data_IF_087633021718
#
_entry.id   IF_087633021718
#
_cell.length_a   1.000
_cell.length_b   1.000
_cell.length_c   1.000
_cell.angle_alpha   90.00
_cell.angle_beta   90.00
_cell.angle_gamma   90.00
#
_symmetry.space_group_name_H-M   'P 1'
#
loop_
_entity.id
_entity.type
_entity.pdbx_description
1 polymer ?
#
# COMPACT_ATOMS: atom_id res chain seq x y z
N UNK A 1 0.49 -2.69 0.63
CA UNK A 1 1.09 -1.00 0.29
C UNK A 1 1.28 -1.14 -1.48
N UNK A 2 0.86 -0.09 -1.80
CA UNK A 2 0.94 0.25 -3.35
C UNK A 2 2.30 1.63 -3.72
N UNK A 3 3.23 1.14 -3.99
CA UNK A 3 4.87 2.09 -3.92
C UNK A 3 5.32 2.11 -2.51
N UNK A 4 6.70 1.82 -2.27
CA UNK A 4 7.70 2.19 -1.83
C UNK A 4 8.88 2.91 -2.01
N UNK A 5 8.17 4.26 -1.76
CA UNK A 5 9.30 5.68 -2.20
C UNK A 5 9.62 5.92 -0.52
N UNK A 6 10.08 7.03 -0.63
CA UNK A 6 10.52 7.52 0.78
C UNK A 6 9.48 7.29 1.77
N UNK A 7 7.87 7.97 1.70
CA UNK A 7 6.65 7.84 2.24
C UNK A 7 6.56 6.09 2.64
N UNK A 8 6.69 5.45 2.02
CA UNK A 8 6.49 3.97 2.38
C UNK A 8 8.02 2.86 2.90
N UNK A 9 8.46 3.56 2.62
CA UNK A 9 10.25 3.23 3.49
C UNK A 9 9.73 3.48 5.02
N UNK A 10 9.67 5.00 4.93
CA UNK A 10 9.43 5.61 6.59
C UNK A 10 8.26 5.27 7.05
N UNK A 11 6.73 4.90 6.77
CA UNK A 11 5.89 4.04 7.19
C UNK A 11 6.48 2.52 7.50
N UNK A 12 7.01 1.46 6.50
CA UNK A 12 7.63 0.55 7.67
C UNK A 12 8.66 1.03 8.56
N UNK A 13 9.67 1.71 8.82
CA UNK A 13 10.23 2.13 9.89
C UNK A 13 9.84 2.48 11.09
N UNK A 14 8.38 3.12 10.72
CA UNK A 14 7.67 3.04 12.21
C UNK A 14 6.81 2.03 12.71
N UNK A 15 6.65 1.10 11.75
CA UNK A 15 6.17 -0.16 12.22
C UNK A 15 7.20 -1.15 12.78
N UNK A 16 8.42 -1.03 12.33
CA UNK A 16 9.53 -2.13 13.18
C UNK A 16 9.74 -1.20 14.14
N UNK A 17 9.84 0.24 14.77
CA UNK A 17 10.12 1.25 15.56
C UNK A 17 8.73 0.79 16.79
N UNK A 18 7.83 1.14 16.35
CA UNK A 18 6.65 1.22 17.41
C UNK A 18 5.50 -0.08 16.93
N UNK A 19 5.89 -0.98 16.52
CA UNK A 19 5.16 -1.94 16.06
C UNK A 19 4.28 -2.32 17.27
N UNK A 20 5.29 -3.16 18.50
CA UNK A 20 4.90 -3.45 19.60
C UNK A 20 4.01 -2.44 20.84
N UNK A 21 4.34 -1.16 20.67
CA UNK A 21 3.39 -0.47 21.30
C UNK A 21 2.31 -0.22 21.06
N UNK A 22 1.92 0.18 19.43
CA UNK A 22 0.42 -0.03 18.86
C UNK A 22 -0.31 -1.34 19.27
N UNK A 23 0.14 -2.31 19.13
CA UNK A 23 0.05 -3.82 19.97
C UNK A 23 -0.55 -3.62 20.78
N UNK A 24 0.42 -3.29 21.82
CA UNK A 24 0.28 -2.94 23.16
C UNK A 24 -1.11 -1.86 23.53
N UNK A 25 -1.06 -0.51 23.02
CA UNK A 25 -2.03 0.33 23.25
C UNK A 25 -3.67 0.23 22.67
N UNK A 26 -3.58 -0.66 21.57
CA UNK A 26 -4.67 -0.87 20.50
C UNK A 26 -4.68 -2.10 20.15
N UNK A 27 -4.43 -2.61 20.86
CA UNK A 27 -4.69 -4.36 21.06
C UNK A 27 -4.57 -4.74 19.09
N UNK A 28 -3.77 -4.23 18.06
CA UNK A 28 -3.80 -4.29 16.82
C UNK A 28 -2.70 -4.84 16.64
N UNK A 29 -2.32 -5.81 16.08
CA UNK A 29 -1.08 -6.06 15.18
C UNK A 29 -1.00 -6.11 13.42
N UNK A 30 -0.25 -4.77 12.75
CA UNK A 30 -0.40 -4.30 11.78
C UNK A 30 0.89 -5.13 11.10
N UNK A 31 0.85 -5.98 9.89
CA UNK A 31 1.38 -6.74 9.00
C UNK A 31 1.43 -6.48 7.56
N UNK A 32 1.94 -6.10 6.82
CA UNK A 32 2.57 -5.92 5.90
C UNK A 32 2.22 -6.83 4.47
N UNK A 33 1.27 -7.31 4.03
CA UNK A 33 0.41 -9.17 3.40
C UNK A 33 1.24 -8.47 1.93
N UNK A 34 1.52 -7.40 1.61
CA UNK A 34 2.23 -6.93 -0.08
C UNK A 34 2.63 -5.43 0.07
N UNK A 35 3.86 -5.48 -0.66
CA UNK A 35 4.60 -4.48 -1.38
C UNK A 35 4.35 -3.93 -2.64
N UNK A 36 3.95 -3.98 -3.34
CA UNK A 36 3.53 -3.55 -4.81
C UNK A 36 4.63 -1.84 -5.33
N UNK A 37 5.54 -2.25 -6.68
CA UNK A 37 6.27 -1.00 -7.18
C UNK A 37 6.07 -1.25 -8.73
N UNK A 38 6.27 0.14 -9.07
CA UNK A 38 6.25 -0.04 -11.03
C UNK A 38 8.25 -0.62 -10.85
N UNK A 39 9.09 -0.15 -10.35
CA UNK A 39 10.68 -0.56 -10.54
C UNK A 39 11.09 -0.85 -9.72
N UNK A 40 10.64 -1.39 -8.26
CA UNK A 40 11.50 -2.63 -7.26
C UNK A 40 10.78 -3.69 -7.42
N UNK A 41 9.84 -4.26 -8.08
CA UNK A 41 9.23 -5.48 -7.85
C UNK A 41 7.98 -5.15 -6.80
N UNK A 42 7.47 -6.38 -6.60
CA UNK A 42 6.71 -7.03 -5.66
C UNK A 42 6.87 -8.08 -4.60
N UNK A 43 6.47 -8.03 -3.69
CA UNK A 43 6.77 -8.98 -2.56
C UNK A 43 5.32 -8.85 -2.14
N UNK A 44 4.85 -10.41 -2.04
CA UNK A 44 3.94 -10.79 -1.34
C UNK A 44 3.96 -11.90 -0.33
N UNK A 45 3.41 -11.74 0.62
CA UNK A 45 2.88 -12.77 1.94
C UNK A 45 1.88 -12.64 3.07
N UNK A 46 1.08 -13.35 2.98
CA UNK A 46 -0.19 -13.43 3.79
C UNK A 46 -0.29 -13.25 5.32
N UNK A 47 1.58 -13.62 5.46
CA UNK A 47 1.83 -14.10 6.65
C UNK A 47 2.59 -12.44 7.07
N UNK A 48 2.56 -11.97 6.05
CA UNK A 48 3.55 -10.97 6.67
C UNK A 48 5.09 -10.68 6.11
N UNK A 49 5.40 -9.81 5.02
CA UNK A 49 6.79 -9.20 3.78
C UNK A 49 7.68 -9.19 5.44
N UNK A 50 8.76 -9.96 5.19
CA UNK A 50 10.19 -9.19 5.93
C UNK A 50 10.03 -7.82 5.38
N UNK A 51 9.73 -6.96 6.19
CA UNK A 51 9.98 -5.28 6.09
C UNK A 51 11.57 -5.09 6.03
N UNK A 52 12.08 -5.58 7.10
CA UNK A 52 13.43 -5.41 7.51
C UNK A 52 14.36 -5.65 6.07
N UNK A 53 14.35 -6.53 5.64
CA UNK A 53 15.33 -7.30 4.14
C UNK A 53 14.38 -6.04 3.41
N UNK A 54 13.22 -6.16 2.73
CA UNK A 54 12.83 -4.98 1.76
C UNK A 54 13.32 -3.51 2.02
N UNK A 55 13.50 -3.19 3.20
CA UNK A 55 13.92 -1.84 3.63
C UNK A 55 15.65 -2.16 2.85
N UNK A 56 16.20 -3.51 3.68
CA UNK A 56 17.69 -3.22 3.09
C UNK A 56 18.17 -3.87 1.66
N UNK A 57 17.15 -4.55 1.17
CA UNK A 57 17.44 -4.70 -0.11
C UNK A 57 17.50 -3.36 -1.09
N UNK A 58 16.14 -2.81 -0.67
CA UNK A 58 16.19 -1.29 -1.48
C UNK A 58 17.50 -0.45 -1.05
N UNK A 59 17.73 0.06 -0.27
CA UNK A 59 19.02 0.32 -0.01
C UNK A 59 20.39 0.43 -0.88
N UNK A 60 20.04 -1.20 -0.40
CA UNK A 60 21.70 -1.70 -1.29
C UNK A 60 21.51 -1.44 -2.74
N UNK A 61 20.62 -2.26 -3.15
CA UNK A 61 20.61 -2.45 -4.57
C UNK A 61 19.13 -1.85 -5.49
N UNK A 62 18.64 -0.81 -4.69
CA UNK A 62 17.71 0.18 -5.52
C UNK A 62 16.33 -0.84 -5.70
N UNK A 63 15.96 -2.31 -6.00
CA UNK A 63 14.76 -3.04 -5.97
C UNK A 63 15.19 -4.15 -4.91
N UNK A 64 14.33 -4.75 -4.71
CA UNK A 64 14.17 -6.26 -4.25
C UNK A 64 14.71 -6.72 -4.92
N UNK A 65 15.56 -7.94 -3.65
CA UNK A 65 16.49 -9.32 -4.98
C UNK A 65 15.71 -10.36 -5.15
N UNK A 66 16.32 -10.66 -6.14
CA UNK A 66 15.49 -11.72 -6.94
C UNK A 66 15.93 -13.15 -6.79
N UNK A 67 16.54 -13.00 -4.97
CA UNK A 67 16.57 -14.14 -4.44
C UNK A 67 15.85 -13.99 -3.02
N UNK A 68 14.81 -12.98 -3.04
CA UNK A 68 13.98 -12.74 -2.29
C UNK A 68 13.19 -13.84 -2.27
N UNK A 69 12.40 -14.35 -1.10
CA UNK A 69 11.54 -15.88 -1.22
C UNK A 69 10.32 -15.27 -1.77
N UNK A 70 9.90 -13.73 -0.79
CA UNK A 70 8.39 -13.23 -1.10
C UNK A 70 8.59 -12.71 -2.55
N UNK A 71 9.34 -12.36 -3.55
CA UNK A 71 9.40 -11.78 -4.32
C UNK A 71 8.65 -12.42 -5.82
N UNK A 72 7.32 -12.00 -6.24
CA UNK A 72 6.23 -12.44 -6.82
C UNK A 72 6.12 -11.75 -8.23
N UNK A 73 5.80 -12.21 -9.44
CA UNK A 73 5.39 -11.81 -10.68
C UNK A 73 4.21 -11.40 -10.91
N UNK A 74 3.38 -10.35 -9.83
CA UNK A 74 2.22 -9.83 -9.66
C UNK A 74 2.46 -8.55 -10.05
N UNK A 75 1.65 -7.76 -10.61
CA UNK A 75 1.40 -6.41 -10.82
C UNK A 75 0.44 -5.85 -9.62
N UNK A 76 0.32 -4.21 -9.49
CA UNK A 76 -0.25 -3.59 -8.49
C UNK A 76 -1.68 -4.17 -7.96
N UNK A 77 -2.46 -4.89 -9.43
CA UNK A 77 -3.94 -4.55 -9.28
C UNK A 77 -3.92 -6.34 -8.81
N UNK A 78 -3.29 -6.58 -9.29
CA UNK A 78 -3.26 -8.26 -9.37
C UNK A 78 -3.26 -8.95 -7.55
N UNK A 79 -2.01 -8.24 -7.10
CA UNK A 79 -1.21 -8.46 -5.79
C UNK A 79 -2.82 -7.94 -4.92
N UNK A 80 -2.95 -6.93 -5.40
CA UNK A 80 -4.58 -5.80 -4.29
C UNK A 80 -5.84 -7.32 -4.25
N UNK A 81 -5.98 -8.03 -5.59
CA UNK A 81 -7.22 -8.39 -5.52
C UNK A 81 -6.65 -9.95 -4.49
N UNK A 82 -5.49 -10.37 -4.93
CA UNK A 82 -5.00 -11.01 -3.90
C UNK A 82 -4.87 -11.57 -2.40
N UNK A 83 -4.15 -10.19 -1.92
CA UNK A 83 -3.68 -9.98 -0.97
C UNK A 83 -4.63 -10.42 0.57
N UNK A 84 -5.72 -9.93 0.19
CA UNK A 84 -7.21 -9.84 0.98
C UNK A 84 -7.15 -9.27 2.24
N UNK A 85 -6.06 -8.09 2.34
CA UNK A 85 -5.68 -7.18 3.07
C UNK A 85 -7.36 -6.28 3.96
N UNK A 86 -7.17 -5.98 4.77
CA UNK A 86 -8.05 -5.00 5.33
C UNK A 86 -7.85 -3.83 5.11
N UNK A 87 -6.53 -3.35 4.79
CA UNK A 87 -6.51 -1.66 4.49
C UNK A 87 -5.31 -1.85 3.15
N UNK A 88 -5.91 -0.74 2.42
CA UNK A 88 -4.64 -0.50 1.19
C UNK A 88 -4.19 0.68 1.44
N UNK A 89 -2.81 0.78 1.47
CA UNK A 89 -2.05 2.00 1.72
C UNK A 89 -1.67 2.33 -0.02
N UNK A 90 -1.84 3.23 -0.53
CA UNK A 90 -1.64 3.94 -1.52
C UNK A 90 -1.17 5.06 -2.14
N UNK A 91 0.57 5.24 -1.98
CA UNK A 91 1.51 5.80 -2.23
C UNK A 91 2.51 5.84 -3.53
N UNK A 92 1.75 5.60 -4.31
CA UNK A 92 2.34 5.24 -5.61
C UNK A 92 2.59 7.04 -6.66
N UNK A 93 3.16 6.79 -7.35
CA UNK A 93 3.83 8.43 -7.83
C UNK A 93 2.87 9.17 -8.66
N UNK A 94 2.70 10.07 -7.92
CA UNK A 94 1.63 11.01 -8.57
C UNK A 94 1.66 11.22 -9.76
N UNK A 95 0.20 11.10 -10.35
CA UNK A 95 -0.37 11.68 -12.02
C UNK A 95 -0.63 13.31 -12.12
N UNK A 96 -0.12 13.94 -12.68
CA UNK A 96 -0.77 15.17 -12.42
C UNK A 96 -2.10 15.44 -13.61
N UNK A 97 -1.64 14.14 -14.48
CA UNK A 97 -2.59 14.24 -15.75
C UNK A 97 -4.10 13.81 -15.81
N UNK A 98 -4.11 13.06 -15.12
CA UNK A 98 -5.53 11.90 -15.11
C UNK A 98 -5.89 11.12 -13.69
N UNK A 99 -4.53 10.86 -12.22
CA UNK A 99 -5.13 10.35 -11.46
C UNK A 99 -4.46 9.14 -11.48
N UNK A 100 -3.61 8.32 -12.68
CA UNK A 100 -3.92 7.02 -12.77
C UNK A 100 -2.16 6.51 -12.40
N UNK A 101 -1.97 5.19 -12.05
CA UNK A 101 -2.99 4.21 -11.89
C UNK A 101 -3.63 4.55 -10.37
N UNK A 102 -3.45 5.10 -9.76
CA UNK A 102 -3.71 5.12 -7.93
C UNK A 102 -5.15 4.87 -8.19
N UNK A 103 -6.00 6.05 -9.19
CA UNK A 103 -7.44 5.33 -9.08
C UNK A 103 -8.07 4.03 -9.62
N UNK A 104 -7.34 3.95 -10.53
CA UNK A 104 -7.78 2.10 -10.27
C UNK A 104 -7.39 1.14 -9.51
N UNK A 105 -6.04 1.77 -8.45
CA UNK A 105 -5.56 0.64 -6.98
C UNK A 105 -6.80 0.99 -6.16
N UNK A 106 -7.74 1.88 -6.03
CA UNK A 106 -8.43 2.46 -4.78
C UNK A 106 -9.92 1.94 -5.27
N UNK A 107 -10.04 2.00 -6.50
CA UNK A 107 -11.37 1.11 -6.87
C UNK A 107 -11.38 -0.19 -6.54
N UNK A 108 -9.99 -1.29 -7.94
CA UNK A 108 -10.07 -2.78 -7.17
C UNK A 108 -9.75 -2.50 -5.75
N UNK A 109 -9.34 -2.04 -4.46
CA UNK A 109 -9.28 -1.77 -3.13
C UNK A 109 -10.80 -2.38 -2.66
N UNK A 110 -11.87 -1.12 -2.92
CA UNK A 110 -13.16 -1.17 -2.86
C UNK A 110 -13.63 -2.34 -2.97
N UNK A 111 -13.35 -2.88 -4.34
CA UNK A 111 -14.37 -4.04 -5.00
C UNK A 111 -14.22 -4.92 -4.12
N UNK A 112 -13.26 -5.13 -3.13
CA UNK A 112 -12.33 -6.42 -2.78
C UNK A 112 -12.76 -6.16 -1.20
N UNK A 113 -12.99 -4.84 -1.09
CA UNK A 113 -13.91 -4.40 0.52
C UNK A 113 -12.44 -4.19 1.53
N UNK A 114 -11.53 -3.19 1.05
CA UNK A 114 -10.50 -2.82 1.58
C UNK A 114 -10.83 -1.52 1.78
N UNK A 115 -10.12 -0.87 3.62
CA UNK A 115 -10.07 0.43 3.73
C UNK A 115 -9.17 0.96 2.50
N UNK A 116 -9.08 2.32 2.35
CA UNK A 116 -7.96 3.15 1.60
C UNK A 116 -7.52 3.87 2.34
N UNK A 117 -6.10 4.08 2.77
CA UNK A 117 -5.40 5.50 3.11
C UNK A 117 -4.47 5.87 1.47
N UNK A 118 -4.70 7.04 1.63
CA UNK A 118 -3.52 7.43 0.06
C UNK A 118 -3.08 8.95 0.64
N UNK A 119 -1.90 8.96 0.31
CA UNK A 119 -0.81 10.45 0.52
C UNK A 119 -0.76 10.62 -1.44
N UNK A 120 -1.36 10.17 -2.09
CA UNK A 120 -1.70 10.60 -3.44
C UNK A 120 -2.66 10.92 -3.97
N UNK A 121 -2.11 12.57 -4.48
CA UNK A 121 -3.35 13.75 -4.49
C UNK A 121 -3.65 13.54 -5.74
N UNK A 122 -3.41 12.68 -6.89
CA UNK A 122 -4.02 12.12 -7.97
C UNK A 122 -5.59 12.04 -7.79
N UNK A 123 -5.82 10.52 -7.16
CA UNK A 123 -7.50 10.66 -6.68
C UNK A 123 -7.80 11.35 -5.89
N UNK A 124 -7.80 12.27 -5.24
CA UNK A 124 -8.40 13.04 -4.19
C UNK A 124 -8.74 14.35 -5.80
N UNK A 125 -7.50 14.96 -6.36
CA UNK A 125 -7.97 16.29 -7.25
C UNK A 125 -8.98 15.51 -8.31
N UNK A 126 -8.73 14.37 -8.71
CA UNK A 126 -9.36 13.85 -10.41
C UNK A 126 -10.64 13.19 -9.71
N UNK A 127 -10.88 12.43 -8.67
CA UNK A 127 -11.85 11.26 -8.27
C UNK A 127 -13.00 11.50 -7.49
N UNK A 128 -12.29 12.30 -6.38
CA UNK A 128 -12.85 12.41 -5.09
C UNK A 128 -14.13 11.81 -4.62
N UNK A 129 -14.88 12.76 -5.25
CA UNK A 129 -16.17 12.62 -4.68
C UNK A 129 -17.08 11.03 -5.11
N UNK A 130 -16.17 11.13 -6.76
CA UNK A 130 -16.63 9.37 -6.97
C UNK A 130 -15.97 8.07 -5.56
N UNK A 131 -15.21 8.13 -5.66
CA UNK A 131 -14.53 7.40 -4.76
C UNK A 131 -14.70 7.63 -3.42
N UNK A 132 -15.35 8.38 -3.13
CA UNK A 132 -15.66 9.01 -1.74
C UNK A 132 -17.05 8.01 -1.59
N UNK A 133 -17.63 8.32 -2.66
CA UNK A 133 -19.59 7.71 -2.92
C UNK A 133 -19.34 6.16 -2.60
N UNK A 134 -18.41 5.46 -3.73
CA UNK A 134 -17.99 4.13 -3.51
C UNK A 134 -17.60 3.68 -2.22
N UNK A 135 -16.86 4.49 -1.32
CA UNK A 135 -16.40 3.58 -0.01
C UNK A 135 -17.85 3.87 0.95
N UNK A 136 -18.57 4.92 0.81
CA UNK A 136 -19.69 5.58 1.73
C UNK A 136 -20.74 4.05 1.45
N UNK A 137 -20.46 3.98 0.24
CA UNK A 137 -21.96 2.98 -0.06
C UNK A 137 -21.13 1.34 0.45
N UNK A 138 -19.95 1.30 0.87
CA UNK A 138 -19.30 -0.36 1.09
C UNK A 138 -19.46 0.06 2.30
N UNK A 139 -19.39 1.11 2.88
CA UNK A 139 -19.27 1.33 4.09
C UNK A 139 -17.81 0.85 4.69
N UNK A 140 -16.69 1.33 3.74
CA UNK A 140 -15.69 1.33 4.07
C UNK A 140 -15.16 2.75 3.74
N UNK A 141 -14.00 3.03 4.36
CA UNK A 141 -13.33 3.81 4.52
C UNK A 141 -12.27 4.81 3.34
N UNK A 142 -12.21 5.79 3.47
CA UNK A 142 -11.50 6.45 2.12
C UNK A 142 -11.32 8.04 3.07
N UNK A 143 -9.55 7.27 3.56
CA UNK A 143 -8.47 8.26 3.96
C UNK A 143 -7.50 9.10 3.42
N UNK A 144 -7.07 10.14 3.32
CA UNK A 144 -6.20 10.82 2.57
C UNK A 144 -5.69 11.74 3.08
N UNK A 145 -4.12 12.22 2.83
CA UNK A 145 -3.67 13.17 3.63
C UNK A 145 -2.82 14.17 2.63
N UNK A 146 -3.29 15.27 2.33
CA UNK A 146 -3.42 16.31 1.51
C UNK A 146 -3.00 17.76 2.31
N UNK A 147 -1.56 17.92 2.31
CA UNK A 147 -0.92 19.02 2.36
C UNK A 147 -0.74 19.90 1.29
#
# INVERSE_FOLDING_TARGET
MIGFGNAGKEFCRMLLDEGDKIKNTYGYEVLIAAIATRSKGTLYDPLGVDVKRALKEVEAIGRFSENNPQLVQLNSIEVIKKSRADVMIELSTLSIKDGQPAISHIETAFEYGMHVITANKGPVAWAYKRLKAIGDEKGLAFLHETT
#
